data_IF_638593896630
#
_entry.id   IF_638593896630
#
_cell.length_a   1.000
_cell.length_b   1.000
_cell.length_c   1.000
_cell.angle_alpha   90.00
_cell.angle_beta   90.00
_cell.angle_gamma   90.00
#
_symmetry.space_group_name_H-M   'P 1'
#
loop_
_entity.id
_entity.type
_entity.pdbx_description
1 polymer ?
#
# COMPACT_ATOMS: atom_id res chain seq x y z
N UNK A 1 14.66 6.43 3.65
CA UNK A 1 13.64 7.40 3.09
C UNK A 1 12.95 6.93 1.54
N UNK A 2 11.91 5.91 2.14
CA UNK A 2 11.86 5.46 0.63
C UNK A 2 10.72 6.46 0.01
N UNK A 3 10.10 6.51 1.35
CA UNK A 3 8.66 7.88 0.43
C UNK A 3 9.80 9.43 -0.19
N UNK A 4 10.87 9.78 0.45
CA UNK A 4 11.50 10.89 -0.37
C UNK A 4 11.87 10.45 -1.92
N UNK A 5 12.47 9.36 -1.84
CA UNK A 5 12.82 8.72 -2.74
C UNK A 5 11.82 9.07 -3.92
N UNK A 6 10.32 8.36 -4.00
CA UNK A 6 9.33 7.98 -4.50
C UNK A 6 9.29 9.24 -5.20
N UNK A 7 9.08 10.51 -4.63
CA UNK A 7 8.49 11.83 -4.69
C UNK A 7 10.22 12.18 -5.51
N UNK A 8 10.97 12.26 -5.25
CA UNK A 8 12.11 12.36 -6.31
C UNK A 8 11.98 12.20 -7.66
N UNK A 9 11.80 10.64 -7.56
CA UNK A 9 11.19 9.72 -8.80
C UNK A 9 10.01 9.56 -9.74
N UNK A 10 9.27 10.13 -9.12
CA UNK A 10 7.74 10.08 -9.52
C UNK A 10 6.85 11.00 -8.89
N UNK A 11 6.16 12.20 -9.84
CA UNK A 11 5.47 13.61 -9.36
C UNK A 11 4.12 12.89 -8.40
N UNK A 12 3.92 11.42 -8.65
CA UNK A 12 2.45 11.03 -7.83
C UNK A 12 2.51 9.64 -7.39
N UNK A 13 3.90 9.47 -7.15
CA UNK A 13 4.39 8.24 -6.35
C UNK A 13 4.17 8.59 -4.80
N UNK A 14 3.40 7.83 -3.69
CA UNK A 14 3.39 7.73 -2.32
C UNK A 14 3.27 6.65 -1.52
N UNK A 15 3.83 6.29 -0.34
CA UNK A 15 4.15 5.55 0.37
C UNK A 15 2.81 5.47 0.82
N UNK A 16 1.74 4.60 1.49
CA UNK A 16 0.55 4.81 1.75
C UNK A 16 0.49 4.28 3.28
N UNK A 17 -0.07 4.42 4.30
CA UNK A 17 -0.74 3.75 5.55
C UNK A 17 -1.52 2.73 5.36
N UNK A 18 -1.68 1.87 6.17
CA UNK A 18 -2.23 0.53 6.22
C UNK A 18 -3.95 1.07 6.04
N UNK A 19 -4.43 2.07 6.75
CA UNK A 19 -5.57 2.73 6.26
C UNK A 19 -6.03 3.93 5.34
N UNK A 20 -4.55 4.21 4.49
CA UNK A 20 -5.27 4.95 3.36
C UNK A 20 -5.72 3.64 2.31
N UNK A 21 -4.57 2.51 2.50
CA UNK A 21 -4.66 1.30 1.40
C UNK A 21 -6.34 0.85 1.98
N UNK A 22 -6.30 0.68 3.09
CA UNK A 22 -8.27 0.28 3.36
C UNK A 22 -9.07 0.83 2.90
N UNK A 23 -8.84 1.85 3.06
CA UNK A 23 -9.84 2.90 1.92
C UNK A 23 -10.11 2.60 0.33
N UNK A 24 -8.96 2.83 -0.31
CA UNK A 24 -8.80 2.60 -1.38
C UNK A 24 -9.34 0.91 -2.00
N UNK A 25 -8.89 0.09 -0.92
CA UNK A 25 -9.39 -1.14 -1.22
C UNK A 25 -10.77 -1.63 -1.48
N UNK A 26 -11.42 -0.94 -0.21
CA UNK A 26 -13.19 -0.68 -0.63
C UNK A 26 -13.82 0.09 -1.13
N UNK A 27 -13.06 0.82 -1.67
CA UNK A 27 -13.56 1.53 -3.00
C UNK A 27 -13.81 1.19 -3.92
N UNK A 28 -12.69 0.56 -4.28
CA UNK A 28 -12.54 -0.40 -5.65
C UNK A 28 -13.58 -2.20 -5.06
N UNK A 29 -14.39 -2.23 -4.21
CA UNK A 29 -15.45 -3.30 -4.13
C UNK A 29 -14.41 -4.04 -3.49
N UNK A 30 -13.54 -4.34 -2.68
CA UNK A 30 -12.44 -5.46 -1.93
C UNK A 30 -13.43 -5.55 -0.60
N UNK A 31 -13.86 -6.81 -0.34
CA UNK A 31 -14.48 -7.04 1.31
C UNK A 31 -13.82 -7.02 2.64
N UNK A 32 -12.11 -7.95 2.00
CA UNK A 32 -11.28 -8.40 2.54
C UNK A 32 -9.78 -7.84 2.12
N UNK A 33 -9.13 -7.89 2.89
CA UNK A 33 -7.21 -7.74 2.30
C UNK A 33 -6.41 -7.99 3.32
N UNK A 34 -5.55 -9.16 3.20
CA UNK A 34 -4.99 -9.35 4.51
C UNK A 34 -3.02 -8.88 4.23
N UNK A 35 -2.42 -8.21 5.13
CA UNK A 35 -1.19 -7.58 4.97
C UNK A 35 -0.40 -8.85 6.03
N UNK A 36 0.90 -9.35 4.77
CA UNK A 36 1.67 -9.79 5.33
C UNK A 36 3.67 -9.01 6.09
N UNK A 37 3.66 -9.02 6.66
CA UNK A 37 4.63 -8.18 7.29
C UNK A 37 6.09 -9.05 6.47
N UNK A 38 6.89 -8.54 6.15
CA UNK A 38 8.29 -9.26 5.64
C UNK A 38 9.07 -8.45 7.03
N UNK A 39 10.51 -9.22 6.63
CA UNK A 39 11.50 -8.72 7.28
C UNK A 39 12.44 -7.85 6.67
N UNK A 40 11.71 -6.87 5.30
CA UNK A 40 12.32 -6.00 4.36
C UNK A 40 11.14 -5.00 4.61
N UNK A 41 11.86 -3.91 4.45
CA UNK A 41 10.41 -2.41 4.03
C UNK A 41 9.52 -2.73 4.02
N UNK A 42 9.65 -3.79 2.26
CA UNK A 42 8.18 -3.80 1.61
C UNK A 42 6.85 -4.85 2.73
N UNK A 43 5.70 -4.67 2.49
CA UNK A 43 4.19 -5.96 3.18
C UNK A 43 3.80 -6.27 1.32
N UNK A 44 3.66 -7.74 1.68
CA UNK A 44 3.02 -8.12 1.07
C UNK A 44 1.41 -8.40 0.76
N UNK A 45 0.96 -8.31 0.00
CA UNK A 45 -0.65 -7.96 0.30
C UNK A 45 -1.59 -8.96 -0.86
N UNK A 46 -2.49 -9.67 -0.30
CA UNK A 46 -3.45 -10.24 -0.87
C UNK A 46 -4.46 -9.97 -1.20
N UNK A 47 -4.89 -9.79 -2.25
CA UNK A 47 -6.51 -9.37 -2.58
C UNK A 47 -7.08 -10.54 -2.79
N UNK A 48 -8.68 -10.67 -1.94
CA UNK A 48 -9.67 -11.55 -2.65
C UNK A 48 -10.85 -11.19 -3.04
N UNK A 49 -11.11 -11.32 -3.64
CA UNK A 49 -12.00 -10.56 -4.38
C UNK A 49 -13.86 -10.89 -3.98
#
# INVERSE_FOLDING_TARGET
MLGMAMMAHTDIGKERTLKEWSYVLRQSGFTRFTVNPIRAVQSVSKLIL
#
